data_IF_186639432812
#
_entry.id   IF_186639432812
#
_cell.length_a   1.000
_cell.length_b   1.000
_cell.length_c   1.000
_cell.angle_alpha   90.00
_cell.angle_beta   90.00
_cell.angle_gamma   90.00
#
_symmetry.space_group_name_H-M   'P 1'
#
loop_
_entity.id
_entity.type
_entity.pdbx_description
1 polymer ?
#
# COMPACT_ATOMS: atom_id res chain seq x y z
N UNK A 1 -35.35 -54.44 -25.14
CA UNK A 1 -34.73 -53.65 -24.03
C UNK A 1 -33.88 -52.54 -24.57
N UNK A 2 -34.66 -51.11 -24.38
CA UNK A 2 -34.11 -50.11 -25.06
C UNK A 2 -32.87 -49.40 -24.56
N UNK A 3 -32.13 -48.65 -25.44
CA UNK A 3 -30.78 -48.30 -25.60
C UNK A 3 -30.22 -47.19 -24.70
N UNK A 4 -30.00 -46.91 -23.40
CA UNK A 4 -29.95 -45.77 -22.80
C UNK A 4 -28.95 -44.97 -23.22
N UNK A 5 -29.12 -44.28 -24.36
CA UNK A 5 -27.72 -43.38 -24.67
C UNK A 5 -27.28 -42.37 -23.07
N UNK A 6 -26.04 -42.68 -22.99
CA UNK A 6 -25.45 -41.50 -21.95
C UNK A 6 -25.66 -40.47 -22.85
N UNK A 7 -25.67 -39.52 -22.25
CA UNK A 7 -26.26 -37.91 -22.34
C UNK A 7 -24.94 -37.11 -21.80
N UNK A 8 -23.54 -36.98 -22.79
CA UNK A 8 -22.58 -36.35 -22.11
C UNK A 8 -23.53 -34.64 -21.94
N UNK A 9 -23.67 -34.14 -20.92
CA UNK A 9 -23.80 -32.65 -20.78
C UNK A 9 -24.13 -32.78 -19.33
N UNK A 10 -24.36 -33.23 -18.39
CA UNK A 10 -24.90 -33.26 -16.91
C UNK A 10 -23.62 -32.95 -16.03
N UNK A 11 -22.65 -33.99 -16.14
CA UNK A 11 -21.75 -34.39 -15.75
C UNK A 11 -21.00 -33.02 -15.46
N UNK A 12 -20.18 -32.28 -16.99
CA UNK A 12 -19.43 -31.40 -16.83
C UNK A 12 -20.06 -29.98 -16.20
N UNK A 13 -21.27 -29.50 -16.32
CA UNK A 13 -22.27 -28.39 -15.72
C UNK A 13 -22.31 -28.66 -14.45
N UNK A 14 -22.50 -29.65 -13.86
CA UNK A 14 -22.02 -29.51 -12.38
C UNK A 14 -21.10 -29.62 -11.75
N UNK A 15 -19.68 -29.46 -12.45
CA UNK A 15 -18.41 -29.42 -12.11
C UNK A 15 -17.89 -27.97 -12.14
N UNK A 16 -18.57 -27.53 -12.92
CA UNK A 16 -18.86 -25.69 -13.52
C UNK A 16 -19.49 -24.94 -11.94
N UNK A 17 -20.45 -25.78 -11.86
CA UNK A 17 -21.60 -25.13 -11.10
C UNK A 17 -21.30 -25.38 -9.34
N UNK A 18 -20.16 -26.73 -8.79
CA UNK A 18 -19.79 -26.40 -7.61
C UNK A 18 -18.36 -25.67 -7.72
N UNK A 19 -17.85 -25.67 -8.58
CA UNK A 19 -16.58 -24.82 -8.85
C UNK A 19 -17.28 -23.15 -8.83
N UNK A 20 -17.99 -22.75 -8.71
CA UNK A 20 -18.81 -21.69 -8.18
C UNK A 20 -19.83 -21.52 -6.74
N UNK A 21 -19.16 -22.77 -5.96
CA UNK A 21 -19.96 -22.68 -4.80
C UNK A 21 -18.42 -22.43 -3.67
N UNK A 22 -17.51 -22.16 -3.60
CA UNK A 22 -16.29 -22.13 -2.89
C UNK A 22 -16.15 -20.87 -3.23
N UNK A 23 -16.23 -19.51 -2.19
CA UNK A 23 -16.39 -18.17 -2.49
C UNK A 23 -14.65 -17.40 -3.07
N UNK A 24 -14.86 -17.48 -4.20
CA UNK A 24 -14.14 -16.40 -4.96
C UNK A 24 -13.55 -15.05 -4.19
N UNK A 25 -14.42 -14.79 -3.39
CA UNK A 25 -14.61 -13.46 -2.52
C UNK A 25 -13.62 -13.84 -1.61
N UNK A 26 -12.96 -15.17 -1.14
CA UNK A 26 -12.04 -14.90 0.18
C UNK A 26 -10.65 -15.05 -0.52
N UNK A 27 -10.56 -15.71 -1.42
CA UNK A 27 -9.09 -15.43 -2.05
C UNK A 27 -9.27 -13.69 -2.75
N UNK A 28 -10.11 -13.22 -3.14
CA UNK A 28 -9.47 -11.89 -3.74
C UNK A 28 -9.11 -11.18 -2.74
N UNK A 29 -10.31 -11.07 -1.54
CA UNK A 29 -10.05 -10.17 -0.11
C UNK A 29 -8.29 -10.85 0.07
N UNK A 30 -7.81 -11.64 0.11
CA UNK A 30 -6.63 -12.01 0.63
C UNK A 30 -5.75 -11.22 -0.16
N UNK A 31 -5.69 -11.55 -1.18
CA UNK A 31 -4.93 -11.11 -2.44
C UNK A 31 -4.82 -9.64 -2.39
N UNK A 32 -6.16 -9.00 -2.37
CA UNK A 32 -6.30 -7.54 -2.16
C UNK A 32 -5.43 -6.63 -0.50
N UNK A 33 -6.06 -7.86 0.09
CA UNK A 33 -5.16 -7.52 1.88
C UNK A 33 -3.36 -7.18 1.94
N UNK A 34 -3.53 -8.23 1.28
CA UNK A 34 -1.73 -8.26 0.28
C UNK A 34 -0.80 -7.22 -0.36
N UNK A 35 -1.97 -6.91 -1.37
CA UNK A 35 -1.65 -5.96 -2.18
C UNK A 35 -1.50 -4.37 -1.01
N UNK A 36 -2.63 -4.59 -0.43
CA UNK A 36 -2.45 -3.51 0.60
C UNK A 36 -0.98 -3.32 1.75
N UNK A 37 -0.77 -4.33 2.24
CA UNK A 37 0.27 -4.57 3.02
C UNK A 37 1.67 -4.39 2.46
N UNK A 38 1.90 -5.17 0.99
CA UNK A 38 2.92 -4.70 0.23
C UNK A 38 3.12 -3.45 0.16
N UNK A 39 2.14 -2.40 -0.31
CA UNK A 39 2.32 -1.01 -0.75
C UNK A 39 2.23 -0.28 0.55
N UNK A 40 2.41 -0.45 1.73
CA UNK A 40 1.87 0.16 2.67
C UNK A 40 3.21 0.11 4.01
N UNK A 41 3.77 -1.55 4.17
CA UNK A 41 4.71 -1.79 5.07
C UNK A 41 6.02 -1.33 4.75
N UNK A 42 6.62 -1.38 3.51
CA UNK A 42 7.57 -1.24 3.13
C UNK A 42 7.97 0.34 3.46
N UNK A 43 7.11 0.99 3.17
CA UNK A 43 7.57 2.70 3.89
C UNK A 43 7.01 2.78 4.92
N UNK A 44 6.44 2.02 6.13
CA UNK A 44 6.82 2.16 7.36
C UNK A 44 7.85 1.35 8.22
N UNK A 45 8.22 0.43 7.52
CA UNK A 45 9.52 -0.21 8.16
C UNK A 45 10.94 0.42 7.39
N UNK A 46 11.09 0.82 6.25
CA UNK A 46 12.69 1.16 5.88
C UNK A 46 13.23 1.80 6.09
N UNK A 47 12.27 3.34 5.64
CA UNK A 47 12.65 4.68 5.10
C UNK A 47 12.95 4.64 4.24
N UNK A 48 13.42 3.56 3.26
CA UNK A 48 14.52 4.09 2.05
C UNK A 48 13.07 4.25 0.79
N UNK A 49 11.81 4.82 1.44
CA UNK A 49 10.97 4.91 0.92
C UNK A 49 10.12 6.27 1.13
N UNK A 50 10.98 6.94 1.73
CA UNK A 50 10.73 8.43 2.65
C UNK A 50 11.42 9.62 1.95
N UNK A 51 10.24 9.87 0.96
CA UNK A 51 10.14 11.43 0.25
C UNK A 51 11.16 12.59 1.42
N UNK A 52 10.82 12.91 2.62
CA UNK A 52 11.69 13.86 3.12
C UNK A 52 13.18 13.71 3.17
N UNK A 53 13.98 12.35 2.75
CA UNK A 53 15.29 12.92 2.76
C UNK A 53 15.73 13.08 1.49
N UNK A 54 15.61 12.41 0.15
CA UNK A 54 16.01 13.31 -1.05
C UNK A 54 15.10 13.82 -1.81
N UNK A 55 13.69 14.28 -1.06
CA UNK A 55 12.66 15.09 -1.92
C UNK A 55 12.36 14.88 -3.20
N UNK A 56 12.92 13.61 -3.42
CA UNK A 56 12.18 12.70 -4.97
C UNK A 56 11.18 11.63 -4.79
N UNK A 57 10.41 11.47 -5.40
CA UNK A 57 9.60 10.66 -5.19
C UNK A 57 9.82 8.93 -5.64
N UNK A 58 10.21 8.02 -4.60
CA UNK A 58 10.79 6.21 -4.62
C UNK A 58 10.27 5.77 -6.02
N UNK A 59 9.66 5.93 -7.01
CA UNK A 59 9.35 5.01 -7.78
C UNK A 59 9.83 4.15 -8.36
N UNK A 60 11.15 3.52 -7.77
CA UNK A 60 11.64 2.00 -8.21
C UNK A 60 10.86 1.42 -6.90
N UNK A 61 10.99 2.15 -5.87
CA UNK A 61 10.67 1.15 -4.49
C UNK A 61 9.12 1.04 -4.64
N UNK A 62 8.35 1.66 -5.43
CA UNK A 62 6.94 1.54 -5.42
C UNK A 62 6.67 0.02 -6.54
N UNK A 63 7.47 0.05 -7.65
CA UNK A 63 7.60 -1.14 -8.18
C UNK A 63 8.58 -1.94 -7.34
N UNK A 64 9.38 -2.16 -6.99
CA UNK A 64 9.62 -3.44 -5.95
C UNK A 64 8.41 -3.85 -5.20
N UNK A 65 7.78 -2.61 -3.98
CA UNK A 65 6.83 -3.61 -3.48
C UNK A 65 5.29 -4.24 -4.11
N UNK A 66 5.26 -3.38 -5.67
CA UNK A 66 3.93 -4.21 -6.43
C UNK A 66 4.30 -5.14 -6.90
N UNK A 67 5.86 -5.83 -7.45
CA UNK A 67 6.59 -7.20 -7.77
C UNK A 67 6.31 -8.05 -6.71
N UNK A 68 6.87 -7.53 -5.28
CA UNK A 68 6.30 -8.75 -4.11
C UNK A 68 5.16 -9.15 -4.10
N UNK A 69 4.27 -8.14 -3.57
CA UNK A 69 2.76 -8.46 -3.64
C UNK A 69 2.53 -9.55 -4.97
N UNK A 70 2.70 -9.36 -6.31
CA UNK A 70 2.24 -10.23 -7.54
C UNK A 70 3.11 -11.67 -7.20
N UNK A 71 4.33 -11.57 -6.24
CA UNK A 71 5.00 -12.41 -5.97
C UNK A 71 4.59 -13.76 -5.11
N UNK A 72 3.97 -12.51 -3.95
CA UNK A 72 2.96 -13.33 -2.52
C UNK A 72 1.51 -13.64 -3.79
N UNK A 73 0.76 -12.83 -4.01
CA UNK A 73 -0.14 -13.37 -4.57
C UNK A 73 -0.38 -14.61 -5.74
N UNK A 74 0.72 -14.82 -6.72
CA UNK A 74 0.64 -15.83 -7.43
C UNK A 74 0.99 -16.94 -6.46
N UNK A 75 1.95 -17.12 -5.36
CA UNK A 75 2.47 -18.04 -4.38
C UNK A 75 0.77 -18.35 -3.70
N UNK A 76 0.33 -17.48 -2.77
CA UNK A 76 -1.11 -17.75 -2.71
C UNK A 76 -2.60 -18.53 -3.31
N UNK A 77 -2.16 -18.10 -4.53
CA UNK A 77 -3.43 -18.71 -5.26
C UNK A 77 -3.08 -19.87 -5.77
N UNK A 78 -1.76 -20.39 -5.78
CA UNK A 78 -1.15 -21.61 -6.17
C UNK A 78 -1.55 -22.11 -4.63
N UNK A 79 -1.21 -22.22 -3.92
CA UNK A 79 -1.12 -23.26 -2.57
C UNK A 79 -3.14 -23.11 -2.59
N UNK A 80 -3.82 -21.90 -2.75
CA UNK A 80 -5.24 -22.13 -2.71
C UNK A 80 -5.68 -23.32 -3.68
N UNK A 81 -5.48 -23.24 -4.87
CA UNK A 81 -5.49 -24.02 -5.76
C UNK A 81 -5.41 -25.92 -5.39
N UNK A 82 -3.94 -25.71 -4.87
CA UNK A 82 -3.37 -27.41 -4.22
C UNK A 82 -4.49 -27.46 -2.78
N UNK A 83 -5.00 -26.77 -2.32
CA UNK A 83 -5.62 -26.99 -1.22
C UNK A 83 -7.38 -27.31 -1.80
N UNK A 84 -7.83 -26.74 -2.67
CA UNK A 84 -8.78 -26.87 -2.92
C UNK A 84 -9.01 -27.98 -4.09
N UNK A 85 -8.14 -28.89 -4.56
CA UNK A 85 -8.17 -29.51 -5.34
C UNK A 85 -8.46 -30.42 -5.09
N UNK A 86 -9.54 -31.27 -5.76
CA UNK A 86 -10.67 -32.67 -5.35
C UNK A 86 -10.07 -33.77 -4.48
N UNK A 87 -8.16 -33.97 -5.03
CA UNK A 87 -7.33 -34.79 -4.20
C UNK A 87 -7.81 -34.64 -2.74
N UNK A 88 -8.02 -33.71 -2.09
CA UNK A 88 -8.00 -33.27 -0.66
C UNK A 88 -7.03 -33.26 -0.09
N UNK A 89 -5.71 -33.74 -0.75
CA UNK A 89 -4.50 -34.04 -0.17
C UNK A 89 -3.23 -33.38 -1.07
N UNK A 90 -2.46 -31.87 -0.10
CA UNK A 90 -1.28 -31.44 -0.83
C UNK A 90 -0.65 -32.62 -1.49
N UNK A 91 -0.17 -33.42 -0.47
CA UNK A 91 1.23 -34.13 -1.17
C UNK A 91 0.73 -35.39 -1.81
N UNK A 92 -0.57 -35.30 -1.98
CA UNK A 92 -0.87 -37.02 -3.04
C UNK A 92 -0.73 -35.92 -4.26
N UNK A 93 -1.34 -34.56 -4.67
CA UNK A 93 -1.13 -33.89 -6.10
C UNK A 93 0.28 -33.78 -6.21
N UNK A 94 1.41 -33.59 -4.98
CA UNK A 94 2.62 -33.03 -5.43
C UNK A 94 2.88 -34.42 -5.49
N UNK A 95 2.85 -35.83 -5.18
CA UNK A 95 3.55 -37.18 -5.96
C UNK A 95 2.92 -37.19 -7.19
N UNK A 96 1.83 -36.82 -7.95
CA UNK A 96 1.38 -37.16 -9.18
C UNK A 96 1.96 -36.37 -9.72
N UNK A 97 2.56 -37.62 -10.88
CA UNK A 97 3.71 -37.25 -12.29
C UNK A 97 2.50 -36.04 -12.74
N UNK A 98 3.01 -34.78 -13.18
CA UNK A 98 2.56 -33.75 -14.51
C UNK A 98 1.43 -32.61 -13.65
N UNK A 99 0.98 -32.96 -12.22
CA UNK A 99 0.01 -32.24 -11.39
C UNK A 99 0.16 -30.71 -11.28
N UNK A 100 1.31 -30.72 -10.61
CA UNK A 100 1.93 -29.25 -10.57
C UNK A 100 2.55 -28.71 -12.05
N UNK A 101 2.67 -29.64 -13.22
CA UNK A 101 2.83 -28.96 -14.21
C UNK A 101 1.34 -28.23 -14.71
N UNK A 102 0.56 -29.08 -14.74
CA UNK A 102 -0.86 -28.54 -15.27
C UNK A 102 -1.54 -27.23 -14.08
N UNK A 103 -1.09 -27.53 -12.88
CA UNK A 103 -1.27 -26.12 -11.99
C UNK A 103 -0.62 -24.73 -12.00
N UNK A 104 0.70 -25.31 -12.39
CA UNK A 104 1.40 -24.32 -12.76
C UNK A 104 1.13 -23.49 -13.51
N UNK A 105 0.60 -24.43 -15.23
CA UNK A 105 0.39 -23.97 -15.93
C UNK A 105 -0.96 -22.96 -16.67
N UNK A 106 -1.81 -23.68 -15.55
CA UNK A 106 -3.44 -22.99 -15.02
C UNK A 106 -3.36 -21.30 -14.40
N UNK A 107 -2.18 -21.65 -13.39
CA UNK A 107 -1.78 -20.13 -12.91
C UNK A 107 -1.37 -19.24 -13.71
N UNK A 108 -0.27 -19.74 -14.94
CA UNK A 108 0.19 -18.68 -15.88
C UNK A 108 -0.80 -18.29 -16.77
N UNK A 109 -1.67 -18.88 -17.16
CA UNK A 109 -3.49 -18.68 -18.23
C UNK A 109 -3.88 -17.78 -17.47
N UNK A 110 -3.92 -17.35 -15.68
CA UNK A 110 -4.30 -16.24 -15.04
C UNK A 110 -3.40 -15.01 -14.95
N UNK A 111 -1.83 -15.21 -15.49
CA UNK A 111 -1.47 -14.17 -14.95
C UNK A 111 -1.74 -12.39 -14.94
N UNK A 112 -2.61 -12.30 -16.45
CA UNK A 112 -3.55 -11.22 -16.31
C UNK A 112 -4.35 -10.81 -15.45
N UNK A 113 -4.91 -11.42 -14.32
CA UNK A 113 -5.29 -11.04 -13.25
C UNK A 113 -4.24 -10.35 -12.20
N UNK A 114 -2.80 -10.86 -12.32
CA UNK A 114 -1.12 -10.53 -11.54
C UNK A 114 -1.31 -9.27 -11.87
N UNK A 115 -1.56 -8.68 -13.33
CA UNK A 115 -1.77 -6.94 -13.59
C UNK A 115 -2.16 -6.45 -12.72
N UNK A 116 -3.53 -6.92 -12.36
CA UNK A 116 -4.47 -5.80 -11.14
C UNK A 116 -3.71 -5.58 -10.39
N UNK A 117 -3.44 -6.89 -9.84
CA UNK A 117 -2.44 -7.33 -8.50
C UNK A 117 -1.30 -5.44 -8.24
N UNK A 118 -0.79 -6.12 -9.20
CA UNK A 118 0.55 -4.62 -9.18
C UNK A 118 0.17 -3.52 -9.87
N UNK A 119 -0.71 -2.78 -10.78
CA UNK A 119 -1.34 -2.01 -10.41
C UNK A 119 -1.89 -1.45 -9.35
N UNK A 120 -2.59 -1.98 -8.77
CA UNK A 120 -3.21 -2.15 -7.32
C UNK A 120 -2.17 -1.58 -6.14
N UNK A 121 -1.46 -2.30 -6.10
CA UNK A 121 0.04 -1.94 -5.12
C UNK A 121 0.56 -1.35 -5.24
N UNK A 122 1.00 -0.71 -6.94
CA UNK A 122 2.01 0.42 -7.18
C UNK A 122 0.96 1.75 -6.81
N UNK A 123 -0.03 2.03 -7.49
CA UNK A 123 -0.67 3.14 -7.58
C UNK A 123 -1.00 3.45 -5.76
N UNK A 124 -1.32 2.35 -5.21
CA UNK A 124 -1.45 2.77 -3.49
C UNK A 124 -0.44 2.90 -2.97
N UNK A 125 0.90 2.50 -3.36
CA UNK A 125 2.59 3.22 -2.78
C UNK A 125 2.20 4.35 -3.87
N UNK A 126 2.29 4.83 -4.59
CA UNK A 126 2.08 6.12 -5.27
C UNK A 126 1.56 7.54 -4.71
N UNK A 127 0.20 6.89 -4.53
CA UNK A 127 -0.93 7.98 -3.77
C UNK A 127 -0.91 8.25 -2.73
N UNK A 128 -0.18 7.10 -1.86
CA UNK A 128 -0.45 7.38 -0.36
C UNK A 128 1.11 8.29 0.03
N UNK A 129 1.82 9.00 -1.02
CA UNK A 129 2.50 9.47 -0.56
C UNK A 129 2.41 11.20 -0.63
N UNK A 130 1.51 11.10 -1.76
CA UNK A 130 1.37 12.59 -1.56
C UNK A 130 0.95 13.10 -0.11
N UNK A 131 1.96 14.37 0.26
CA UNK A 131 1.29 15.34 0.81
C UNK A 131 1.77 14.54 2.27
N UNK A 132 2.25 13.07 2.07
CA UNK A 132 2.15 12.49 3.57
C UNK A 132 3.33 13.37 4.62
N UNK A 133 3.94 13.78 4.11
CA UNK A 133 5.43 14.90 4.86
C UNK A 133 4.39 16.12 5.41
N UNK A 134 3.53 16.19 5.00
CA UNK A 134 2.95 17.67 5.37
C UNK A 134 1.61 17.51 5.70
N UNK A 135 0.64 16.77 6.64
CA UNK A 135 -0.55 15.80 6.49
C UNK A 135 -1.68 17.04 6.70
N UNK A 136 -1.02 18.29 7.35
CA UNK A 136 -1.99 18.97 7.97
C UNK A 136 -2.02 20.53 7.16
N UNK A 137 -1.51 20.43 6.03
CA UNK A 137 -1.90 21.12 4.35
C UNK A 137 -2.45 20.31 2.91
N UNK A 138 -3.18 19.27 3.49
CA UNK A 138 -4.08 18.69 2.45
C UNK A 138 -5.12 19.43 2.18
N UNK A 139 -5.32 19.71 1.08
CA UNK A 139 -6.49 20.67 0.20
C UNK A 139 -7.53 19.82 0.20
N UNK A 140 -8.82 20.14 0.61
CA UNK A 140 -10.13 19.51 -0.06
C UNK A 140 -10.41 18.66 -0.91
N UNK A 141 -9.63 19.17 -2.31
CA UNK A 141 -9.80 18.62 -3.89
C UNK A 141 -8.95 17.44 -3.89
N UNK A 142 -8.01 17.69 -2.93
CA UNK A 142 -7.04 16.04 -3.50
C UNK A 142 -7.59 14.99 -3.31
N UNK A 143 -8.43 14.52 -2.17
CA UNK A 143 -9.31 13.99 -2.01
C UNK A 143 -9.91 13.25 -2.95
N UNK A 144 -10.88 14.25 -3.75
CA UNK A 144 -11.35 14.06 -4.84
C UNK A 144 -10.87 13.54 -6.30
N UNK A 145 -9.45 13.78 -6.24
CA UNK A 145 -8.40 13.43 -7.26
C UNK A 145 -7.77 12.34 -7.08
N UNK A 146 -7.80 12.02 -5.79
CA UNK A 146 -7.43 10.37 -5.20
C UNK A 146 -8.15 9.54 -5.76
N UNK A 147 -9.48 9.75 -5.60
CA UNK A 147 -10.86 8.67 -6.01
C UNK A 147 -10.85 8.42 -7.22
N UNK A 148 -10.52 9.66 -8.07
CA UNK A 148 -11.11 9.79 -9.45
C UNK A 148 -9.52 9.22 -10.08
N UNK A 149 -8.65 9.43 -9.90
CA UNK A 149 -7.32 9.05 -10.51
C UNK A 149 -7.64 7.73 -10.05
N UNK A 150 -7.67 7.29 -8.94
CA UNK A 150 -7.53 5.43 -8.79
C UNK A 150 -8.39 4.86 -9.20
N UNK A 151 -10.22 5.03 -9.15
CA UNK A 151 -10.99 5.03 -9.94
C UNK A 151 -10.85 4.52 -11.36
N UNK A 152 -9.79 5.99 -12.11
CA UNK A 152 -9.22 5.78 -13.66
C UNK A 152 -8.39 4.22 -13.80
N UNK A 153 -7.44 4.38 -12.70
CA UNK A 153 -6.48 3.75 -12.92
C UNK A 153 -7.04 2.26 -12.95
N UNK A 154 -7.91 1.94 -12.09
CA UNK A 154 -8.11 0.60 -11.76
C UNK A 154 -9.38 0.27 -12.71
N UNK A 155 -10.38 1.05 -13.61
CA UNK A 155 -11.08 1.15 -14.87
C UNK A 155 -9.78 0.50 -15.94
N UNK A 156 -8.92 1.57 -16.25
CA UNK A 156 -7.72 1.01 -17.45
C UNK A 156 -7.07 -0.28 -17.16
N UNK A 157 -6.60 -0.49 -16.13
CA UNK A 157 -6.10 -1.98 -15.37
C UNK A 157 -7.28 -2.96 -15.84
N UNK A 158 -8.34 -2.70 -15.29
CA UNK A 158 -9.28 -3.96 -15.15
C UNK A 158 -9.40 -4.00 -16.82
N UNK A 159 -9.71 -3.08 -17.63
CA UNK A 159 -9.64 -3.25 -19.64
C UNK A 159 -8.42 -3.93 -19.68
N UNK A 160 -7.58 -3.44 -19.54
CA UNK A 160 -6.04 -4.07 -19.88
C UNK A 160 -6.15 -6.17 -19.44
N UNK A 161 -6.15 -6.06 -18.46
CA UNK A 161 -7.14 -7.22 -17.62
C UNK A 161 -7.65 -7.86 -18.68
N UNK A 162 -8.97 -7.72 -19.18
CA UNK A 162 -10.27 -8.14 -19.43
C UNK A 162 -9.40 -8.27 -21.18
N UNK A 163 -8.77 -7.76 -21.71
CA UNK A 163 -8.09 -7.86 -23.08
C UNK A 163 -7.17 -8.99 -22.97
N UNK A 164 -6.43 -9.06 -22.38
CA UNK A 164 -4.96 -10.09 -22.28
C UNK A 164 -6.16 -11.31 -22.00
N UNK A 165 -6.85 -11.50 -20.89
CA UNK A 165 -7.59 -12.58 -20.66
C UNK A 165 -8.73 -12.76 -22.08
N UNK A 166 -9.32 -12.02 -22.77
CA UNK A 166 -9.74 -12.45 -24.12
C UNK A 166 -8.91 -12.92 -25.14
N UNK A 167 -7.83 -12.41 -25.24
CA UNK A 167 -6.64 -12.44 -26.21
C UNK A 167 -6.24 -14.46 -25.79
N UNK A 168 -6.33 -14.59 -24.45
CA UNK A 168 -5.40 -15.84 -23.79
C UNK A 168 -6.50 -17.07 -24.17
N UNK A 169 -8.00 -16.80 -23.72
CA UNK A 169 -8.87 -17.53 -23.28
C UNK A 169 -10.43 -16.90 -23.55
N UNK A 170 -10.74 -17.35 -24.94
CA UNK A 170 -12.16 -16.33 -24.82
C UNK A 170 -13.25 -17.06 -25.05
N UNK A 171 -13.39 -18.29 -25.08
CA UNK A 171 -14.49 -18.98 -24.65
C UNK A 171 -14.89 -19.05 -23.12
N UNK A 172 -14.36 -18.56 -22.13
CA UNK A 172 -14.68 -18.10 -20.32
C UNK A 172 -15.85 -17.06 -20.39
N UNK A 173 -15.47 -16.17 -20.91
CA UNK A 173 -16.54 -14.74 -21.22
C UNK A 173 -17.65 -15.02 -21.80
N UNK A 174 -18.59 -14.52 -20.89
CA UNK A 174 -19.92 -13.71 -21.40
C UNK A 174 -19.70 -12.36 -22.38
N UNK A 175 -20.47 -12.14 -22.95
CA UNK A 175 -20.21 -10.71 -24.14
C UNK A 175 -20.98 -9.52 -22.70
N UNK A 176 -21.38 -10.11 -21.38
CA UNK A 176 -22.15 -9.07 -20.55
C UNK A 176 -20.70 -8.75 -19.53
N UNK A 177 -20.21 -9.37 -19.33
CA UNK A 177 -18.81 -9.15 -18.53
C UNK A 177 -18.04 -8.16 -18.29
N UNK A 178 -17.97 -7.13 -19.80
CA UNK A 178 -17.00 -6.08 -19.07
C UNK A 178 -17.97 -5.04 -18.85
N UNK A 179 -19.12 -5.20 -18.92
CA UNK A 179 -20.26 -3.90 -18.46
C UNK A 179 -20.09 -4.28 -16.89
N UNK A 180 -20.09 -5.38 -16.21
CA UNK A 180 -20.04 -5.65 -14.94
C UNK A 180 -18.87 -5.77 -14.44
N UNK A 181 -17.31 -5.92 -14.83
CA UNK A 181 -16.32 -5.98 -13.83
C UNK A 181 -15.89 -4.68 -14.06
N UNK A 182 -15.67 -3.52 -15.33
CA UNK A 182 -15.45 -2.28 -15.35
C UNK A 182 -15.85 -1.04 -14.44
N UNK A 183 -17.43 -1.03 -14.34
CA UNK A 183 -17.61 0.06 -13.17
C UNK A 183 -17.19 -0.73 -11.35
N UNK A 184 -17.22 -2.22 -11.22
CA UNK A 184 -17.04 -2.58 -9.89
C UNK A 184 -15.27 -2.49 -10.03
N UNK A 185 -14.38 -2.38 -10.47
CA UNK A 185 -13.10 -1.94 -10.70
C UNK A 185 -12.80 -1.07 -10.45
N UNK A 186 -13.76 0.35 -11.18
CA UNK A 186 -13.87 1.35 -11.12
C UNK A 186 -14.15 2.17 -9.65
N UNK A 187 -15.32 1.63 -9.18
CA UNK A 187 -15.75 2.24 -7.89
C UNK A 187 -15.09 1.19 -6.68
N UNK A 188 -14.33 0.17 -7.00
CA UNK A 188 -13.52 -0.33 -6.11
C UNK A 188 -12.18 0.65 -5.73
N UNK A 189 -11.36 0.79 -6.94
CA UNK A 189 -10.09 1.89 -7.09
C UNK A 189 -10.65 3.20 -6.33
N UNK A 190 -11.99 4.14 -6.76
CA UNK A 190 -12.72 5.40 -5.92
C UNK A 190 -12.55 5.28 -4.20
N UNK A 191 -13.31 3.76 -3.84
CA UNK A 191 -13.28 3.65 -2.52
C UNK A 191 -12.32 3.16 -1.69
N UNK A 192 -10.70 2.57 -2.36
CA UNK A 192 -9.50 2.64 -2.19
C UNK A 192 -8.67 4.23 -2.20
N UNK A 193 -9.19 5.23 -3.67
CA UNK A 193 -8.53 5.96 -3.26
C UNK A 193 -8.72 7.06 -2.59
N UNK A 194 -10.36 6.95 -1.82
CA UNK A 194 -10.86 8.09 -0.89
C UNK A 194 -10.35 7.69 0.47
N UNK A 195 -10.45 6.24 0.86
CA UNK A 195 -10.08 5.84 2.32
C UNK A 195 -8.74 5.41 2.67
N UNK A 196 -7.67 5.41 2.09
CA UNK A 196 -6.58 4.38 2.10
C UNK A 196 -5.38 5.70 2.36
N UNK A 197 -5.46 6.47 1.13
CA UNK A 197 -4.44 7.77 1.28
C UNK A 197 -5.23 8.52 2.82
N UNK A 198 -6.12 9.10 2.82
CA UNK A 198 -6.36 9.88 4.34
C UNK A 198 -6.31 8.91 5.67
N UNK A 199 -6.51 7.84 5.32
CA UNK A 199 -6.35 6.73 6.67
C UNK A 199 -5.02 6.65 7.03
N UNK A 200 -3.72 6.47 5.83
CA UNK A 200 -2.32 6.81 5.88
C UNK A 200 -2.17 7.67 6.57
N UNK A 201 -2.68 8.87 5.95
CA UNK A 201 -1.90 10.29 6.38
C UNK A 201 -2.30 10.80 7.76
N UNK A 202 -3.54 10.04 8.66
CA UNK A 202 -4.29 10.34 9.64
C UNK A 202 -3.16 9.02 10.49
N UNK A 203 -2.65 8.50 10.74
CA UNK A 203 -1.75 7.59 11.30
C UNK A 203 -0.58 8.14 10.89
N UNK A 204 0.22 8.54 10.31
CA UNK A 204 1.03 9.68 10.84
C UNK A 204 1.34 10.95 11.01
N UNK A 205 0.07 11.46 11.18
CA UNK A 205 0.14 12.44 12.23
C UNK A 205 -0.18 12.10 13.53
N UNK A 206 -1.21 11.08 14.05
CA UNK A 206 -0.67 10.38 15.04
C UNK A 206 0.40 9.77 15.52
N UNK A 207 1.55 9.47 14.39
CA UNK A 207 2.86 8.81 15.14
C UNK A 207 3.63 9.76 15.04
N UNK A 208 3.53 10.75 14.57
CA UNK A 208 4.84 11.83 14.57
C UNK A 208 4.83 12.19 15.62
N UNK A 209 6.34 12.25 16.27
CA UNK A 209 6.60 12.08 17.64
C UNK A 209 5.90 13.70 17.79
N UNK A 210 4.98 14.04 19.07
CA UNK A 210 4.58 15.50 19.25
C UNK A 210 5.91 16.21 19.64
N UNK A 211 6.70 16.47 18.34
CA UNK A 211 7.83 17.45 18.76
C UNK A 211 7.37 17.90 19.74
N UNK A 212 7.66 17.73 20.88
CA UNK A 212 7.92 18.79 22.00
C UNK A 212 8.90 20.05 22.10
N UNK A 213 7.49 20.99 21.26
CA UNK A 213 7.63 22.17 19.86
C UNK A 213 8.61 22.85 21.31
N UNK A 214 9.60 23.30 21.08
CA UNK A 214 10.67 23.84 21.92
C UNK A 214 10.10 24.30 23.25
N UNK A 215 10.28 23.54 24.09
CA UNK A 215 9.52 23.40 25.04
C UNK A 215 9.51 25.17 25.90
N UNK A 216 8.02 25.41 24.99
CA UNK A 216 7.78 26.99 25.87
C UNK A 216 8.15 27.47 26.76
N UNK A 217 9.25 27.88 27.01
CA UNK A 217 10.32 27.83 28.46
C UNK A 217 8.80 28.11 29.46
N UNK A 218 8.58 26.86 30.22
CA UNK A 218 7.30 27.54 31.14
C UNK A 218 7.62 28.46 31.89
N UNK A 219 6.12 29.45 31.57
CA UNK A 219 5.82 30.79 32.26
C UNK A 219 6.54 30.62 33.62
N UNK A 220 6.61 29.68 34.42
CA UNK A 220 7.95 30.00 35.40
C UNK A 220 8.83 29.65 35.35
N UNK A 221 9.38 28.93 34.59
CA UNK A 221 11.19 29.79 34.03
C UNK A 221 11.03 31.04 33.81
N UNK A 222 10.47 32.18 33.34
CA UNK A 222 10.23 33.64 33.25
C UNK A 222 10.26 33.97 34.40
N UNK A 223 9.42 33.69 35.44
CA UNK A 223 9.00 33.90 37.12
C UNK A 223 10.55 33.71 38.00
N UNK A 224 10.70 32.46 37.70
CA UNK A 224 12.55 32.42 38.23
C UNK A 224 13.33 33.00 37.90
N UNK A 225 13.54 33.77 36.46
CA UNK A 225 14.75 34.54 35.83
C UNK A 225 14.08 35.89 36.66
N UNK A 226 12.93 36.37 36.42
CA UNK A 226 12.54 37.75 36.88
C UNK A 226 12.85 37.84 38.64
N UNK A 227 12.63 36.98 39.66
CA UNK A 227 12.60 36.65 40.58
C UNK A 227 14.11 37.14 41.48
N UNK A 228 15.73 36.12 40.44
CA UNK A 228 16.42 36.32 40.56
C UNK A 228 17.65 37.79 39.90
N UNK A 229 16.76 38.40 38.60
CA UNK A 229 17.10 39.22 38.74
C UNK A 229 16.92 40.51 39.52
N UNK A 230 14.93 40.48 40.06
CA UNK A 230 14.86 40.86 41.10
C UNK A 230 15.86 41.24 42.50
N UNK A 231 16.07 40.05 42.66
CA UNK A 231 17.05 40.25 43.93
C UNK A 231 18.24 40.71 43.59
N UNK A 232 18.89 40.46 42.29
CA UNK A 232 20.23 41.74 41.88
C UNK A 232 20.19 43.00 41.54
N UNK A 233 19.03 43.19 41.69
CA UNK A 233 18.46 45.03 41.70
C UNK A 233 18.63 45.59 43.02
N UNK A 234 18.05 44.83 44.26
CA UNK A 234 18.49 44.82 45.72
C UNK A 234 19.58 44.85 46.46
N UNK A 235 20.43 43.80 46.02
CA UNK A 235 21.69 43.98 46.43
C UNK A 235 22.75 45.07 45.57
N UNK A 236 22.78 46.12 46.35
CA UNK A 236 23.62 47.68 45.72
C UNK A 236 24.70 47.23 45.48
N UNK A 237 25.40 47.83 44.01
CA UNK A 237 26.88 47.84 43.93
C UNK A 237 27.81 48.18 45.18
N UNK A 238 28.23 47.50 45.90
CA UNK A 238 29.52 47.83 46.77
C UNK A 238 30.30 48.43 45.47
N UNK A 239 30.53 49.73 45.12
CA UNK A 239 31.66 50.42 44.56
C UNK A 239 32.91 49.58 45.14
N UNK A 240 33.78 48.96 44.31
CA UNK A 240 35.21 48.48 44.23
C UNK A 240 35.77 49.20 42.83
N UNK A 241 36.50 50.05 42.80
CA UNK A 241 37.56 50.50 42.18
C UNK A 241 38.56 49.77 42.04
N UNK A 242 39.07 49.63 40.80
CA UNK A 242 40.27 48.84 40.03
C UNK A 242 40.40 48.53 39.03
N UNK A 243 41.20 49.11 37.97
CA UNK A 243 42.42 49.06 37.36
C UNK A 243 41.70 48.78 35.55
N UNK A 244 42.03 49.66 34.48
CA UNK A 244 42.06 49.19 32.83
C UNK A 244 42.95 48.48 33.13
N UNK A 245 42.88 47.09 32.72
CA UNK A 245 44.23 46.56 31.94
C UNK A 245 44.18 46.27 30.49
N UNK A 246 45.42 46.76 29.83
CA UNK A 246 45.92 46.83 28.59
C UNK A 246 45.36 46.36 27.33
N UNK A 247 45.12 46.99 26.37
CA UNK A 247 45.58 46.10 25.11
C UNK A 247 46.36 44.86 25.09
N UNK A 248 45.86 44.10 24.24
CA UNK A 248 47.05 43.05 23.56
C UNK A 248 46.11 42.87 21.77
N UNK A 249 46.37 43.61 20.86
CA UNK A 249 46.08 43.04 19.39
C UNK A 249 47.03 42.19 19.78
N UNK A 250 46.80 40.91 18.70
CA UNK A 250 47.64 39.82 18.18
C UNK A 250 47.05 39.37 16.99
N UNK A 251 47.61 39.24 15.51
CA UNK A 251 46.89 39.42 14.18
C UNK A 251 46.86 37.91 13.94
N UNK A 252 45.94 38.35 12.27
CA UNK A 252 45.79 37.05 11.67
C UNK A 252 46.92 36.26 11.04
N UNK A 253 47.19 34.78 10.43
CA UNK A 253 48.03 33.77 9.81
C UNK A 253 47.35 32.64 9.22
N UNK A 254 47.98 32.41 8.24
CA UNK A 254 46.64 32.58 7.29
C UNK A 254 45.89 31.11 6.85
#
# INVERSE_FOLDING_TARGET
MPNIRKIPGIAETRLIVLALHDPPWVLVTIIYAIAMISALYPKAAFGFADIGRDGTRPVTSYGASATVAVVAAFFVSLLFRFVFDPSGNLFQTISTPGAFRAALEVSLQRLPWMFMTFAMTFTIAWVTDNRAATPGDVPRWLRYAECGGMSGVFLVAQYVTLELLLSSAPAIFEPSTPFRLLPTAAIVGGLIGALLPHWYRRIRMNMAPRSSGPIAPSPAWHSAVRRKQRRRRTRGPYSKSGRPASCRQDTPVP
#
